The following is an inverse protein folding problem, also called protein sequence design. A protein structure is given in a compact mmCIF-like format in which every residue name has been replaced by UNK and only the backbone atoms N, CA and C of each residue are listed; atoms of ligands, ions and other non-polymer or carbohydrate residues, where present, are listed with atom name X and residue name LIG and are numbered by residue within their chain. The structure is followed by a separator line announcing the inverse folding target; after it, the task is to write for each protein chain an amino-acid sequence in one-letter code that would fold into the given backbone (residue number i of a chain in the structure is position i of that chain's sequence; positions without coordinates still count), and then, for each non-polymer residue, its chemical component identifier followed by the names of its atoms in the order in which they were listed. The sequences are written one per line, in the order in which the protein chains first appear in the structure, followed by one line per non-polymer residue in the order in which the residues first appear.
data_IF_617780161909
#
_entry.id   IF_617780161909
#
_cell.length_a   1.000
_cell.length_b   1.000
_cell.length_c   1.000
_cell.angle_alpha   90.00
_cell.angle_beta   90.00
_cell.angle_gamma   90.00
#
_symmetry.space_group_name_H-M   'P 1'
#
loop_
_entity.id
_entity.type
_entity.pdbx_description
1 polymer ?
#
# COMPACT_ATOMS: atom_id res chain seq x y z
N UNK A 1 6.51 -42.33 14.13
CA UNK A 1 5.33 -41.89 13.42
C UNK A 1 5.10 -40.17 14.46
N UNK A 2 5.86 -39.81 15.95
CA UNK A 2 5.96 -38.72 16.49
C UNK A 2 7.06 -37.58 15.40
N UNK A 3 8.30 -37.72 15.11
CA UNK A 3 8.89 -37.09 14.80
C UNK A 3 8.39 -36.48 13.51
N UNK A 4 7.72 -37.19 12.45
CA UNK A 4 7.09 -36.09 11.70
C UNK A 4 6.07 -35.11 11.77
N UNK A 5 5.36 -35.34 12.91
CA UNK A 5 4.19 -33.90 13.66
C UNK A 5 5.41 -33.15 14.10
N UNK A 6 6.29 -33.62 15.20
CA UNK A 6 7.26 -32.50 14.98
C UNK A 6 7.72 -31.59 13.82
N UNK A 7 8.53 -32.34 12.67
CA UNK A 7 8.94 -31.85 11.90
C UNK A 7 7.90 -30.49 10.98
N UNK A 8 6.60 -31.29 10.67
CA UNK A 8 5.83 -30.23 10.27
C UNK A 8 4.82 -29.38 11.09
N UNK A 9 5.23 -29.15 12.65
CA UNK A 9 4.85 -28.30 13.25
C UNK A 9 6.43 -26.92 13.67
N UNK A 10 7.06 -27.97 13.37
CA UNK A 10 8.45 -26.49 13.07
C UNK A 10 7.77 -25.88 11.52
N UNK A 11 8.06 -26.55 10.33
CA UNK A 11 7.79 -26.04 9.39
C UNK A 11 6.63 -24.93 9.35
N UNK A 12 5.71 -25.24 9.78
CA UNK A 12 4.25 -24.32 10.20
C UNK A 12 4.64 -23.42 10.82
N UNK A 13 5.52 -23.61 12.19
CA UNK A 13 5.86 -22.16 12.97
C UNK A 13 6.40 -21.26 12.20
N UNK A 14 7.66 -21.73 11.54
CA UNK A 14 8.13 -20.91 10.53
C UNK A 14 7.87 -20.07 9.71
N UNK A 15 6.54 -21.17 8.77
CA UNK A 15 5.81 -20.34 7.79
C UNK A 15 5.28 -19.30 8.12
N UNK A 16 4.27 -19.49 9.29
CA UNK A 16 3.17 -18.41 9.80
C UNK A 16 4.32 -17.36 10.28
N UNK A 17 5.47 -17.55 10.69
CA UNK A 17 6.20 -16.35 11.04
C UNK A 17 6.54 -15.55 9.82
N UNK A 18 7.19 -16.52 8.95
CA UNK A 18 7.52 -15.91 7.73
C UNK A 18 6.14 -15.14 7.00
N UNK A 19 5.32 -15.76 6.99
CA UNK A 19 3.61 -15.22 6.27
C UNK A 19 3.06 -13.89 6.90
N UNK A 20 3.84 -13.89 8.44
CA UNK A 20 3.83 -12.40 9.30
C UNK A 20 4.91 -11.40 8.66
N UNK A 21 6.23 -12.04 8.50
CA UNK A 21 6.97 -11.02 7.91
C UNK A 21 6.69 -10.33 6.12
N UNK A 22 5.80 -11.19 5.47
CA UNK A 22 6.04 -10.77 4.29
C UNK A 22 4.35 -10.90 3.88
N UNK A 23 3.38 -10.10 5.32
CA UNK A 23 2.01 -9.67 4.88
C UNK A 23 1.68 -8.70 3.42
N UNK A 24 1.86 -9.24 2.27
CA UNK A 24 1.44 -8.81 0.98
C UNK A 24 0.77 -7.38 1.01
N UNK A 25 -0.11 -7.33 1.73
CA UNK A 25 -0.87 -6.07 2.60
C UNK A 25 -0.34 -5.41 2.72
N UNK A 26 0.71 -5.32 3.94
CA UNK A 26 1.37 -4.04 4.45
C UNK A 26 2.50 -3.60 2.73
N UNK A 27 2.55 -4.47 2.43
CA UNK A 27 3.67 -4.27 1.47
C UNK A 27 2.83 -3.17 0.54
N UNK A 28 1.46 -3.91 -0.18
CA UNK A 28 0.86 -3.16 -1.05
C UNK A 28 0.31 -1.66 -0.27
N UNK A 29 -0.19 -1.92 0.72
CA UNK A 29 -0.32 -0.24 1.83
C UNK A 29 0.75 0.80 1.52
N UNK A 30 1.89 0.15 1.94
CA UNK A 30 3.04 1.34 2.32
C UNK A 30 3.65 1.52 0.95
N UNK A 31 3.48 0.40 -0.87
CA UNK A 31 3.47 1.14 -1.63
C UNK A 31 2.64 2.25 -2.26
N UNK A 32 1.11 2.46 -1.75
CA UNK A 32 0.26 2.85 -2.50
C UNK A 32 0.00 4.20 -1.55
N UNK A 33 0.82 4.31 -0.11
CA UNK A 33 1.41 5.43 0.47
C UNK A 33 2.17 6.51 0.07
N UNK A 34 3.17 5.71 -0.24
CA UNK A 34 4.51 6.30 -0.64
C UNK A 34 4.34 6.92 -2.40
N UNK A 35 3.85 6.46 -2.88
CA UNK A 35 2.98 6.89 -4.35
C UNK A 35 2.06 7.79 -4.19
N UNK A 36 0.95 7.24 -3.79
CA UNK A 36 -0.24 8.38 -3.16
C UNK A 36 0.81 9.94 -2.69
N UNK A 37 1.57 10.16 -1.76
CA UNK A 37 2.21 11.48 -1.36
C UNK A 37 2.72 12.18 -2.50
N UNK A 38 3.46 11.04 -3.24
CA UNK A 38 4.31 11.80 -4.67
C UNK A 38 2.99 12.37 -5.03
N UNK A 39 2.30 11.56 -5.58
CA UNK A 39 0.99 11.96 -6.53
C UNK A 39 0.51 13.35 -6.29
N UNK A 40 -0.01 12.94 -4.73
CA UNK A 40 -0.75 14.29 -4.41
C UNK A 40 0.33 15.88 -4.28
N UNK A 41 1.21 15.42 -4.18
CA UNK A 41 2.46 16.43 -4.05
C UNK A 41 2.30 16.92 -5.01
N UNK A 42 2.21 16.41 -6.71
CA UNK A 42 2.47 16.69 -7.97
C UNK A 42 1.23 17.34 -8.49
N UNK A 43 -0.06 16.81 -7.62
CA UNK A 43 -1.35 17.81 -8.03
C UNK A 43 -1.27 19.24 -7.20
N UNK A 44 -0.60 19.10 -6.16
CA UNK A 44 -0.27 20.12 -5.51
C UNK A 44 0.48 21.64 -6.21
N UNK A 45 1.34 21.04 -6.89
CA UNK A 45 2.48 21.98 -7.73
C UNK A 45 1.89 21.94 -8.86
N UNK A 46 0.99 21.19 -9.48
CA UNK A 46 0.72 21.74 -11.11
C UNK A 46 -0.16 23.53 -11.39
N UNK A 47 0.31 23.42 -12.68
CA UNK A 47 0.65 24.59 -12.77
C UNK A 47 -1.19 25.01 -13.15
N UNK A 48 -1.61 26.66 -13.39
CA UNK A 48 -2.85 26.80 -13.49
C UNK A 48 -2.33 26.59 -15.33
N UNK A 49 -1.56 26.27 -16.01
CA UNK A 49 -1.88 25.55 -17.72
C UNK A 49 -2.22 24.30 -17.29
N UNK A 50 -1.69 23.91 -16.33
CA UNK A 50 -2.14 22.04 -16.76
C UNK A 50 -4.00 21.88 -15.76
N UNK A 51 -4.05 23.26 -14.85
CA UNK A 51 -5.52 22.68 -14.52
C UNK A 51 -6.66 23.62 -16.07
N UNK A 52 -6.22 24.19 -16.88
CA UNK A 52 -7.41 24.40 -17.80
C UNK A 52 -7.28 23.12 -18.63
N UNK A 53 -5.91 22.07 -18.85
CA UNK A 53 -6.28 21.43 -19.80
C UNK A 53 -7.11 19.85 -19.12
N UNK A 54 -7.34 20.12 -17.74
CA UNK A 54 -8.06 19.27 -17.16
C UNK A 54 -9.29 19.19 -16.37
N UNK A 55 -9.92 20.42 -17.54
CA UNK A 55 -11.66 21.22 -17.15
C UNK A 55 -11.71 21.59 -15.85
N UNK A 56 -10.57 22.14 -15.11
CA UNK A 56 -10.22 22.80 -13.97
C UNK A 56 -10.35 21.53 -12.81
N UNK A 57 -10.58 20.27 -13.08
CA UNK A 57 -9.79 19.61 -12.19
C UNK A 57 -8.61 18.86 -12.24
N UNK A 58 -8.31 18.67 -11.10
CA UNK A 58 -6.42 18.33 -10.69
C UNK A 58 -6.88 16.95 -10.63
N UNK A 59 -6.81 16.07 -11.72
CA UNK A 59 -6.42 14.80 -11.67
C UNK A 59 -5.27 14.09 -10.84
N UNK A 60 -4.29 14.32 -10.30
CA UNK A 60 -3.30 13.89 -10.01
C UNK A 60 -3.51 14.61 -8.47
N UNK A 61 -4.01 15.37 -7.66
CA UNK A 61 -4.53 15.47 -6.55
C UNK A 61 -5.62 14.51 -6.16
N UNK A 62 -6.59 14.57 -6.93
CA UNK A 62 -7.82 13.26 -6.42
C UNK A 62 -7.59 11.63 -6.10
N UNK A 63 -6.26 11.75 -7.53
CA UNK A 63 -5.62 10.27 -7.48
C UNK A 63 -5.10 10.24 -6.41
N UNK A 64 -4.13 10.70 -5.92
CA UNK A 64 -3.26 10.61 -4.90
C UNK A 64 -3.78 10.80 -3.50
N UNK A 65 -4.76 11.23 -3.42
CA UNK A 65 -5.62 11.30 -2.22
C UNK A 65 -6.57 9.43 -2.10
N UNK A 66 -6.85 9.60 -3.24
CA UNK A 66 -7.16 8.21 -3.21
C UNK A 66 -6.54 7.36 -3.04
N UNK A 67 -5.35 6.99 -3.50
CA UNK A 67 -4.04 6.45 -3.07
C UNK A 67 -3.81 6.38 -1.71
N UNK A 68 -3.64 7.35 -1.20
CA UNK A 68 -3.30 7.64 0.38
C UNK A 68 -4.58 6.83 1.20
N UNK A 69 -6.13 7.48 0.84
CA UNK A 69 -6.92 6.93 1.54
C UNK A 69 -6.81 5.16 1.47
N UNK A 70 -6.37 4.80 0.20
CA UNK A 70 -6.38 2.99 0.44
C UNK A 70 -5.35 3.03 0.90
N UNK A 71 -4.43 3.11 0.93
CA UNK A 71 -2.64 2.67 1.43
C UNK A 71 -2.79 2.72 3.08
N UNK A 72 -3.73 4.30 3.47
CA UNK A 72 -3.82 3.89 5.24
C UNK A 72 -5.34 2.81 5.13
N UNK A 73 -5.98 2.50 4.59
CA UNK A 73 -6.98 1.56 4.93
C UNK A 73 -6.07 0.23 5.18
N UNK A 74 -5.43 -0.20 3.99
CA UNK A 74 -4.47 -1.20 4.14
C UNK A 74 -3.38 -1.10 5.38
N UNK A 75 -3.03 -0.09 5.85
CA UNK A 75 -1.94 -0.34 6.76
C UNK A 75 -2.84 -0.28 8.61
N UNK A 76 -4.23 0.20 8.53
CA UNK A 76 -4.99 0.19 9.33
C UNK A 76 -5.69 -0.82 9.72
N UNK A 77 -5.60 -1.71 8.34
CA UNK A 77 -6.69 -3.10 8.70
C UNK A 77 -5.90 -4.81 9.43
N UNK A 78 -4.93 -4.20 9.35
CA UNK A 78 -3.42 -4.96 10.01
C UNK A 78 -3.83 -6.17 10.98
#
# INVERSE_FOLDING_TARGET
MSDYQHEVKELERTSATAARLFDVRRIIGGLFVVYGVIVTIAGLTASDADLKKAEGININLWTGLGMLALGLFFLGWL
#
